data_IF_973909051586
#
_entry.id   IF_973909051586
#
_cell.length_a   1.000
_cell.length_b   1.000
_cell.length_c   1.000
_cell.angle_alpha   90.00
_cell.angle_beta   90.00
_cell.angle_gamma   90.00
#
_symmetry.space_group_name_H-M   'P 1'
#
loop_
_entity.id
_entity.type
_entity.pdbx_description
1 polymer ?
#
# COMPACT_ATOMS: atom_id res chain seq x y z
N UNK A 1 0.16 20.35 15.81
CA UNK A 1 -0.40 20.32 15.10
C UNK A 1 -1.13 19.31 14.41
N UNK A 2 -2.38 19.31 14.48
CA UNK A 2 -3.43 18.10 14.09
C UNK A 2 -3.28 17.86 12.09
N UNK A 3 -2.28 17.29 11.36
CA UNK A 3 -2.73 17.26 10.05
C UNK A 3 -3.38 16.14 9.47
N UNK A 4 -4.44 17.03 8.58
CA UNK A 4 -5.45 16.55 8.00
C UNK A 4 -4.73 15.05 6.38
N UNK A 5 -4.88 14.06 7.04
CA UNK A 5 -4.72 12.92 5.95
C UNK A 5 -5.91 13.13 4.91
N UNK A 6 -5.41 13.49 3.78
CA UNK A 6 -6.61 13.14 2.70
C UNK A 6 -6.17 12.16 1.42
N UNK A 7 -6.84 11.13 0.78
CA UNK A 7 -6.85 10.26 0.00
C UNK A 7 -7.44 10.79 -1.50
N UNK A 8 -6.65 11.14 -2.12
CA UNK A 8 -6.79 11.36 -3.66
C UNK A 8 -6.90 10.20 -4.81
N UNK A 9 -7.85 9.98 -5.09
CA UNK A 9 -7.62 8.96 -6.46
C UNK A 9 -7.81 8.88 -7.81
N UNK A 10 -7.00 8.58 -8.78
CA UNK A 10 -6.91 9.07 -10.00
C UNK A 10 -6.96 7.80 -10.65
N UNK A 11 -7.23 8.02 -12.22
CA UNK A 11 -7.49 6.72 -13.01
C UNK A 11 -5.86 6.95 -13.89
N UNK A 12 -5.05 5.74 -13.77
CA UNK A 12 -4.47 5.26 -14.79
C UNK A 12 -4.15 4.99 -15.91
N UNK A 13 -3.20 4.78 -17.14
CA UNK A 13 -2.80 4.36 -18.17
C UNK A 13 -1.94 4.30 -18.65
N UNK A 14 -1.17 3.19 -17.64
CA UNK A 14 -0.07 2.37 -17.85
C UNK A 14 0.14 1.69 -19.45
N UNK A 15 1.38 2.08 -20.31
CA UNK A 15 1.93 1.51 -21.52
C UNK A 15 1.86 -0.36 -21.02
N UNK A 16 2.06 -1.21 -22.60
CA UNK A 16 2.20 -2.89 -22.14
C UNK A 16 3.59 -3.00 -20.99
N UNK A 17 4.35 -2.46 -21.37
CA UNK A 17 5.84 -2.42 -20.22
C UNK A 17 5.01 -2.11 -19.03
N UNK A 18 4.71 -1.14 -18.77
CA UNK A 18 4.30 -0.88 -17.35
C UNK A 18 3.53 -1.46 -16.59
N UNK A 19 2.41 -2.27 -17.44
CA UNK A 19 1.42 -3.14 -17.05
C UNK A 19 2.09 -4.48 -16.43
N UNK A 20 2.87 -4.96 -17.14
CA UNK A 20 3.95 -6.19 -17.00
C UNK A 20 5.14 -5.59 -15.82
N UNK A 21 5.39 -4.48 -15.55
CA UNK A 21 6.14 -3.97 -14.62
C UNK A 21 5.34 -4.17 -13.46
N UNK A 22 4.04 -3.45 -12.81
CA UNK A 22 3.25 -3.11 -11.80
C UNK A 22 2.67 -5.04 -11.98
N UNK A 23 2.48 -5.53 -12.80
CA UNK A 23 2.03 -7.06 -12.59
C UNK A 23 3.54 -7.68 -11.68
N UNK A 24 4.56 -7.42 -11.98
CA UNK A 24 5.52 -8.09 -11.24
C UNK A 24 5.95 -7.57 -9.86
N UNK A 25 5.17 -6.23 -9.26
CA UNK A 25 4.52 -5.76 -8.48
C UNK A 25 4.24 -6.58 -7.60
N UNK A 26 2.67 -6.28 -7.97
CA UNK A 26 1.24 -6.98 -7.43
C UNK A 26 1.70 -8.63 -7.01
N UNK A 27 2.53 -9.38 -7.92
CA UNK A 27 3.12 -10.53 -7.91
C UNK A 27 4.24 -10.86 -6.82
N UNK A 28 5.26 -9.72 -6.45
CA UNK A 28 6.23 -9.79 -5.25
C UNK A 28 5.72 -8.99 -4.05
N UNK A 29 4.50 -8.18 -3.94
CA UNK A 29 3.73 -7.84 -2.52
C UNK A 29 2.67 -8.90 -2.66
N UNK A 30 2.12 -10.05 -3.11
CA UNK A 30 1.27 -11.19 -2.51
C UNK A 30 2.28 -11.95 -2.40
N UNK A 31 3.56 -12.41 -2.35
CA UNK A 31 4.74 -13.33 -2.15
C UNK A 31 4.96 -12.98 -1.13
N UNK A 32 4.99 -11.69 -0.93
CA UNK A 32 5.98 -11.17 0.85
C UNK A 32 4.86 -11.32 1.50
N UNK A 33 3.52 -10.87 1.55
CA UNK A 33 2.35 -10.69 2.31
C UNK A 33 2.37 -12.60 2.98
N UNK A 34 1.90 -13.13 2.24
CA UNK A 34 1.57 -14.60 2.78
C UNK A 34 2.87 -15.12 2.86
N UNK A 35 3.79 -15.31 2.44
CA UNK A 35 5.06 -15.53 3.37
C UNK A 35 5.45 -15.20 4.67
N UNK A 36 4.86 -13.82 5.13
CA UNK A 36 4.93 -12.93 6.28
C UNK A 36 3.49 -13.54 7.15
N UNK A 37 2.19 -13.95 6.30
CA UNK A 37 1.66 -14.56 7.15
C UNK A 37 1.80 -15.99 7.53
N UNK A 38 2.32 -17.05 6.89
CA UNK A 38 2.83 -18.03 6.74
C UNK A 38 3.60 -18.32 7.88
N UNK A 39 4.88 -17.31 8.19
CA UNK A 39 5.61 -17.67 9.53
C UNK A 39 4.69 -17.11 10.48
N UNK A 40 4.41 -16.04 10.40
CA UNK A 40 3.37 -15.68 11.98
C UNK A 40 2.51 -16.94 12.12
N UNK A 41 1.73 -17.47 11.62
CA UNK A 41 0.97 -18.51 11.70
C UNK A 41 2.01 -19.76 12.39
N UNK A 42 2.80 -20.02 11.78
CA UNK A 42 3.85 -21.04 12.61
C UNK A 42 5.09 -20.63 13.31
N UNK A 43 5.33 -19.95 13.68
CA UNK A 43 5.46 -19.16 15.31
C UNK A 43 5.13 -19.19 16.34
N UNK A 44 3.68 -18.66 15.87
CA UNK A 44 2.57 -18.60 17.02
C UNK A 44 1.89 -20.39 17.03
N UNK A 45 2.06 -21.19 16.58
CA UNK A 45 1.83 -22.79 16.37
C UNK A 45 2.71 -23.12 17.51
N UNK A 46 4.00 -22.61 16.58
CA UNK A 46 5.58 -23.60 17.67
C UNK A 46 5.43 -23.02 19.18
N UNK A 47 5.35 -21.52 19.35
CA UNK A 47 5.63 -20.57 20.78
C UNK A 47 5.05 -20.08 21.44
N UNK A 48 3.75 -20.18 21.01
CA UNK A 48 2.55 -19.54 21.60
C UNK A 48 3.08 -17.61 21.28
N UNK A 49 4.22 -17.45 20.84
CA UNK A 49 4.09 -15.76 20.53
C UNK A 49 4.33 -15.72 19.01
N UNK A 50 3.72 -14.43 18.83
CA UNK A 50 3.83 -14.04 17.02
C UNK A 50 5.51 -13.60 17.09
N UNK A 51 6.10 -13.58 16.04
CA UNK A 51 6.65 -13.05 15.61
C UNK A 51 7.02 -11.26 14.89
N UNK A 52 7.80 -11.02 14.72
CA UNK A 52 7.38 -9.15 15.27
C UNK A 52 8.04 -8.65 13.47
N UNK A 53 7.37 -7.24 13.07
CA UNK A 53 7.26 -6.93 11.75
C UNK A 53 9.00 -6.94 11.40
N UNK A 54 9.54 -6.23 12.65
CA UNK A 54 11.45 -6.22 12.43
C UNK A 54 12.08 -7.37 12.22
N UNK A 55 11.52 -8.34 12.52
CA UNK A 55 12.29 -9.50 12.70
C UNK A 55 11.98 -10.25 11.26
N UNK A 56 10.58 -9.89 10.73
CA UNK A 56 9.98 -10.45 9.48
C UNK A 56 11.34 -9.40 8.23
N UNK A 57 10.78 -8.76 9.03
CA UNK A 57 12.11 -7.65 7.65
C UNK A 57 13.47 -7.71 7.60
N UNK A 58 14.14 -8.17 8.89
CA UNK A 58 15.54 -8.64 8.62
C UNK A 58 15.68 -9.87 7.90
N UNK A 59 14.94 -11.35 8.19
CA UNK A 59 14.59 -12.60 7.37
C UNK A 59 14.13 -12.00 5.85
N UNK A 60 13.31 -10.55 5.39
CA UNK A 60 12.97 -10.60 4.12
C UNK A 60 14.24 -10.05 3.59
N UNK A 61 15.23 -9.49 3.81
CA UNK A 61 15.56 -8.93 3.39
C UNK A 61 17.34 -9.87 3.66
N UNK A 62 17.58 -10.17 4.23
CA UNK A 62 18.71 -10.99 4.66
C UNK A 62 18.92 -12.88 3.82
N UNK A 63 17.52 -13.49 3.82
CA UNK A 63 17.42 -14.35 3.24
C UNK A 63 16.23 -14.76 2.08
N UNK A 64 15.28 -14.12 2.55
CA UNK A 64 13.94 -14.30 1.56
C UNK A 64 14.92 -13.54 0.30
N UNK A 65 14.72 -12.28 -0.12
CA UNK A 65 15.12 -11.59 -0.97
C UNK A 65 16.12 -11.75 -1.60
N UNK A 66 17.76 -12.88 -1.10
CA UNK A 66 18.95 -13.27 -1.64
C UNK A 66 17.92 -14.87 -2.46
N UNK A 67 17.26 -15.23 -1.93
CA UNK A 67 16.89 -16.90 -2.52
C UNK A 67 16.02 -16.80 -3.58
N UNK A 68 15.67 -15.08 -3.44
CA UNK A 68 14.44 -15.07 -4.52
C UNK A 68 14.97 -13.82 -5.67
N UNK A 69 15.64 -13.88 -6.62
CA UNK A 69 16.15 -13.03 -7.25
C UNK A 69 14.50 -11.95 -7.76
N UNK A 70 14.29 -12.73 -7.96
CA UNK A 70 13.00 -11.99 -8.87
C UNK A 70 12.14 -10.85 -7.96
N UNK A 71 12.40 -10.90 -6.99
CA UNK A 71 11.95 -9.81 -5.63
C UNK A 71 12.68 -8.74 -5.96
N UNK A 72 13.83 -8.50 -6.31
CA UNK A 72 14.74 -7.19 -6.84
C UNK A 72 14.08 -6.48 -7.91
N UNK A 73 13.22 -7.16 -9.26
CA UNK A 73 12.45 -6.41 -10.34
C UNK A 73 11.37 -5.29 -9.15
N UNK A 74 10.59 -6.26 -8.54
CA UNK A 74 9.98 -4.72 -7.83
C UNK A 74 10.67 -3.76 -6.66
N UNK A 75 10.68 -2.75 -6.79
CA UNK A 75 10.53 -1.59 -5.62
C UNK A 75 10.52 -2.15 -3.89
N UNK A 76 11.83 -2.02 -3.50
CA UNK A 76 11.99 -2.44 -2.23
C UNK A 76 11.26 -1.97 -1.12
N UNK A 77 10.64 -0.46 -0.97
CA UNK A 77 9.45 0.12 -0.61
C UNK A 77 7.97 -0.83 -0.79
N UNK A 78 7.59 -1.38 -2.19
CA UNK A 78 6.55 -2.14 -1.86
C UNK A 78 6.64 -2.87 -1.21
N UNK A 79 7.81 -3.82 -0.90
CA UNK A 79 7.97 -5.54 -0.07
C UNK A 79 7.46 -5.27 0.76
N UNK A 80 8.32 -3.97 1.78
CA UNK A 80 8.44 -3.60 3.31
C UNK A 80 7.02 -3.43 3.58
N UNK A 81 6.12 -2.65 2.65
CA UNK A 81 4.67 -2.34 3.18
C UNK A 81 3.88 -3.58 2.62
N UNK A 82 3.93 -4.51 2.32
CA UNK A 82 3.44 -5.81 2.35
C UNK A 82 3.69 -6.44 3.70
N UNK A 83 4.64 -5.95 4.23
CA UNK A 83 5.21 -6.91 5.98
C UNK A 83 3.95 -5.75 6.82
N UNK A 84 3.90 -4.15 6.57
CA UNK A 84 2.70 -3.46 7.49
C UNK A 84 1.34 -3.64 7.34
N UNK A 85 1.18 -4.18 6.00
CA UNK A 85 -0.02 -4.88 5.67
C UNK A 85 -0.57 -6.04 6.31
N UNK A 86 0.65 -6.86 6.42
CA UNK A 86 0.04 -7.49 7.50
C UNK A 86 -0.19 -7.57 8.70
N UNK A 87 0.86 -6.77 9.31
CA UNK A 87 0.33 -6.47 11.03
C UNK A 87 -0.82 -5.43 10.83
N UNK A 88 -1.18 -4.58 9.74
CA UNK A 88 -2.39 -3.76 9.96
C UNK A 88 -3.78 -5.26 9.93
N UNK A 89 -3.63 -5.66 8.80
CA UNK A 89 -4.67 -7.21 9.05
C UNK A 89 -5.13 -7.67 10.37
N UNK A 90 -3.73 -7.66 10.68
CA UNK A 90 -3.61 -8.57 12.46
C UNK A 90 -4.03 -7.82 13.78
N UNK A 91 -3.76 -6.29 13.30
CA UNK A 91 -4.29 -4.98 14.26
C UNK A 91 -6.04 -4.86 14.23
N UNK A 92 -6.54 -5.25 12.94
CA UNK A 92 -7.86 -5.79 12.70
C UNK A 92 -8.20 -6.53 12.71
N UNK A 93 -7.37 -7.80 13.36
CA UNK A 93 -8.60 -9.08 13.84
C UNK A 93 -8.49 -9.17 15.04
N UNK A 94 -7.61 -8.50 15.57
CA UNK A 94 -7.92 -8.18 17.37
C UNK A 94 -8.49 -7.05 17.42
N UNK A 95 -8.67 -6.09 17.28
CA UNK A 95 -9.12 -4.56 17.58
C UNK A 95 -10.80 -4.51 16.92
N UNK A 96 -10.84 -4.72 16.01
CA UNK A 96 -12.06 -4.56 14.74
C UNK A 96 -13.05 -5.53 14.97
N UNK A 97 -12.39 -7.13 16.10
CA UNK A 97 -12.75 -8.35 15.15
C UNK A 97 -13.33 -8.65 13.84
N UNK A 98 -11.99 -8.26 12.85
CA UNK A 98 -12.21 -8.46 11.84
C UNK A 98 -11.90 -9.92 10.98
N UNK A 99 -12.54 -10.88 10.65
CA UNK A 99 -11.88 -11.98 10.37
C UNK A 99 -10.05 -12.28 10.11
N UNK A 100 -10.26 -13.54 10.92
CA UNK A 100 -8.40 -13.85 10.44
C UNK A 100 -8.04 -13.77 9.28
N UNK A 101 -6.88 -12.67 9.55
CA UNK A 101 -5.99 -12.43 8.27
C UNK A 101 -5.82 -13.46 6.81
N UNK A 102 -6.17 -13.50 5.96
CA UNK A 102 -6.54 -14.48 4.88
C UNK A 102 -5.26 -14.48 3.98
N UNK A 103 -4.51 -15.56 3.39
CA UNK A 103 -3.73 -15.30 2.02
C UNK A 103 -4.63 -14.84 0.91
N UNK A 104 -3.44 -14.27 0.27
CA UNK A 104 -3.76 -13.35 -0.89
C UNK A 104 -3.64 -14.68 -2.41
N UNK A 105 -4.40 -14.39 -2.84
CA UNK A 105 -4.56 -15.32 -4.09
C UNK A 105 -4.57 -14.18 -5.41
N UNK A 106 -3.58 -14.94 -6.51
CA UNK A 106 -3.18 -14.62 -7.21
C UNK A 106 -4.64 -14.66 -8.54
N UNK A 107 -5.18 -14.97 -8.59
CA UNK A 107 -6.82 -15.31 -9.10
C UNK A 107 -7.66 -14.14 -8.78
N UNK A 108 -7.42 -13.19 -8.00
CA UNK A 108 -8.22 -12.45 -7.72
C UNK A 108 -7.95 -10.99 -8.31
N UNK A 109 -9.45 -10.92 -8.95
CA UNK A 109 -9.58 -10.02 -9.67
C UNK A 109 -8.87 -8.60 -9.95
N UNK A 110 -8.97 -8.19 -8.51
CA UNK A 110 -8.55 -7.04 -7.69
C UNK A 110 -7.15 -6.97 -7.29
N UNK A 111 -5.83 -6.60 -7.85
CA UNK A 111 -4.75 -6.73 -6.89
C UNK A 111 -3.83 -5.19 -6.53
N UNK A 112 -3.26 -4.79 -5.70
CA UNK A 112 -2.89 -4.06 -5.68
C UNK A 112 -1.71 -3.64 -4.73
N UNK A 113 -0.70 -2.76 -4.95
CA UNK A 113 0.72 -2.66 -3.92
C UNK A 113 0.57 -1.37 -3.87
N UNK A 114 1.35 -1.17 -2.65
CA UNK A 114 1.83 0.41 -1.62
C UNK A 114 2.94 0.68 -1.54
N UNK A 115 2.99 1.82 -2.08
CA UNK A 115 4.54 2.49 -1.77
C UNK A 115 4.68 3.88 -0.88
N UNK A 116 5.58 4.18 0.00
CA UNK A 116 5.61 4.92 0.89
C UNK A 116 5.70 6.32 0.18
N UNK A 117 7.60 6.28 -0.56
CA UNK A 117 8.00 7.25 -0.73
C UNK A 117 8.61 7.29 -2.23
N UNK A 118 9.06 8.58 -2.75
CA UNK A 118 9.79 8.62 -3.85
C UNK A 118 9.31 8.40 -5.36
N UNK A 119 7.54 8.73 -5.36
CA UNK A 119 6.90 8.82 -6.35
C UNK A 119 6.92 10.59 -6.63
N UNK A 120 6.55 10.67 -7.41
CA UNK A 120 6.32 12.53 -7.70
C UNK A 120 5.23 12.68 -8.90
N UNK A 121 4.38 13.60 -8.94
CA UNK A 121 2.84 13.91 -9.60
C UNK A 121 2.97 15.21 -10.06
N UNK A 122 3.01 15.47 -11.52
CA UNK A 122 2.93 16.81 -12.46
C UNK A 122 1.84 16.73 -12.70
N UNK A 123 1.07 17.66 -12.23
CA UNK A 123 -0.39 18.33 -12.66
C UNK A 123 -0.26 18.44 -14.04
N UNK A 124 0.54 19.76 -14.71
CA UNK A 124 0.76 20.12 -16.11
C UNK A 124 0.85 18.73 -16.88
N UNK A 125 1.72 18.51 -16.71
CA UNK A 125 2.09 17.08 -17.71
C UNK A 125 0.68 16.01 -17.98
N UNK A 126 0.03 16.05 -16.40
CA UNK A 126 -0.95 14.38 -16.47
C UNK A 126 -0.41 13.19 -16.22
N UNK A 127 1.04 13.76 -15.52
CA UNK A 127 2.04 12.16 -15.45
C UNK A 127 2.23 12.25 -14.01
N UNK A 128 2.45 10.77 -13.41
CA UNK A 128 2.99 10.22 -12.05
C UNK A 128 4.18 9.04 -12.23
N UNK A 129 5.45 9.94 -12.07
CA UNK A 129 6.46 9.00 -11.95
C UNK A 129 6.41 8.06 -11.12
N UNK A 130 6.94 7.22 -11.14
CA UNK A 130 7.09 5.91 -10.10
C UNK A 130 8.05 5.34 -10.08
N UNK A 131 9.03 4.84 -9.22
CA UNK A 131 10.02 4.17 -9.06
C UNK A 131 9.68 2.93 -9.56
N UNK A 132 11.11 2.36 -10.57
CA UNK A 132 11.15 1.16 -11.47
C UNK A 132 10.17 1.03 -12.25
N UNK A 133 8.95 1.79 -12.71
CA UNK A 133 7.66 2.03 -13.65
C UNK A 133 8.32 2.66 -14.75
N UNK A 134 8.70 4.36 -14.24
CA UNK A 134 8.85 5.31 -14.71
C UNK A 134 7.77 6.49 -15.03
N UNK A 135 7.65 6.92 -15.84
CA UNK A 135 6.13 8.06 -15.86
C UNK A 135 5.16 7.48 -16.63
N UNK A 136 3.82 7.32 -15.62
CA UNK A 136 2.29 6.95 -16.33
C UNK A 136 1.41 7.57 -16.15
N UNK A 137 0.96 7.74 -17.64
CA UNK A 137 -0.28 8.81 -17.74
C UNK A 137 -1.42 8.78 -16.57
N UNK A 138 -1.87 10.23 -16.49
CA UNK A 138 -3.03 9.84 -15.12
C UNK A 138 -3.89 10.93 -15.39
N UNK A 139 -5.03 10.51 -15.40
CA UNK A 139 -5.84 11.95 -15.75
C UNK A 139 -6.10 12.33 -14.02
N UNK A 140 -5.52 13.48 -13.91
CA UNK A 140 -5.48 14.35 -12.46
C UNK A 140 -6.66 15.43 -12.12
N UNK A 141 -7.70 14.84 -11.96
CA UNK A 141 -8.83 15.96 -12.19
C UNK A 141 -9.41 16.66 -10.82
N UNK A 142 -8.36 16.50 -10.09
CA UNK A 142 -8.45 17.16 -8.63
C UNK A 142 -6.77 17.32 -8.56
N UNK A 143 -6.27 19.10 -8.28
CA UNK A 143 -5.62 19.02 -7.47
C UNK A 143 -5.48 19.36 -5.78
N UNK A 144 -4.18 18.64 -5.34
CA UNK A 144 -3.80 19.15 -3.88
C UNK A 144 -2.37 19.63 -3.64
N UNK A 145 -2.62 20.00 -2.67
CA UNK A 145 -0.50 20.93 -1.50
C UNK A 145 -1.11 19.77 -0.50
N UNK A 146 0.31 20.13 0.30
CA UNK A 146 0.81 19.04 1.01
C UNK A 146 1.49 17.83 0.47
N UNK A 147 2.08 17.03 1.79
CA UNK A 147 3.19 16.26 1.70
C UNK A 147 2.61 14.83 1.40
N UNK A 148 3.24 14.79 -0.25
CA UNK A 148 2.96 13.15 -0.62
C UNK A 148 3.48 12.44 0.66
N UNK A 149 2.44 11.28 1.07
CA UNK A 149 2.42 10.52 2.07
C UNK A 149 2.65 9.04 1.06
N UNK A 150 1.99 7.90 1.39
CA UNK A 150 1.88 6.94 0.61
C UNK A 150 1.12 6.97 -0.47
N UNK A 151 1.51 6.19 -1.85
CA UNK A 151 0.73 5.83 -3.07
C UNK A 151 0.35 4.13 -2.87
N UNK A 152 -0.90 3.92 -3.41
CA UNK A 152 -1.26 3.09 -3.59
C UNK A 152 -2.03 2.34 -5.13
N UNK A 153 -1.11 1.59 -5.49
CA UNK A 153 -1.71 1.53 -7.50
C UNK A 153 -2.51 0.24 -6.81
N UNK A 154 -3.30 0.07 -7.84
CA UNK A 154 -4.32 -1.04 -7.92
C UNK A 154 -4.99 -1.39 -9.30
N UNK A 155 -5.14 -2.40 -9.61
CA UNK A 155 -6.13 -3.03 -10.95
C UNK A 155 -7.24 -3.42 -10.25
N UNK A 156 -9.28 -2.73 -10.56
CA UNK A 156 -9.84 -3.27 -10.45
C UNK A 156 -9.94 -5.02 -11.49
N UNK A 157 -11.33 -5.31 -11.16
CA UNK A 157 -11.76 -6.09 -11.75
C UNK A 157 -12.05 -6.28 -13.15
N UNK A 158 -12.39 -5.12 -13.51
CA UNK A 158 -12.67 -4.20 -14.90
C UNK A 158 -11.40 -4.17 -15.73
N UNK A 159 -10.06 -4.82 -15.20
CA UNK A 159 -8.71 -4.92 -15.97
C UNK A 159 -8.47 -2.86 -15.92
N UNK A 160 -9.00 -1.85 -14.62
CA UNK A 160 -8.58 -0.43 -15.05
C UNK A 160 -7.68 -0.21 -13.66
N UNK A 161 -6.77 0.38 -13.86
CA UNK A 161 -5.63 0.69 -13.05
C UNK A 161 -6.27 2.04 -12.47
N UNK A 162 -5.82 2.23 -11.37
CA UNK A 162 -5.72 3.36 -10.58
C UNK A 162 -4.30 3.72 -9.71
N UNK A 163 -4.72 4.87 -9.18
CA UNK A 163 -3.66 4.94 -8.18
C UNK A 163 -4.15 5.95 -7.29
N UNK A 164 -4.58 5.75 -5.48
CA UNK A 164 -4.62 6.40 -4.53
C UNK A 164 -3.60 6.99 -3.75
N UNK A 165 -3.71 8.58 -3.83
CA UNK A 165 -2.34 8.91 -3.18
C UNK A 165 -2.80 9.23 -1.40
N UNK A 166 -1.95 9.41 -0.63
CA UNK A 166 -2.62 9.64 0.52
C UNK A 166 -1.69 11.57 0.97
N UNK A 167 -2.23 12.09 1.17
CA UNK A 167 -1.29 13.51 1.40
C UNK A 167 -1.95 13.90 2.30
N UNK A 168 -0.93 14.84 3.05
CA UNK A 168 -1.05 15.25 4.21
C UNK A 168 -0.91 16.66 4.21
N UNK A 169 -2.50 17.39 4.08
CA UNK A 169 -2.77 18.64 3.87
C UNK A 169 -1.83 19.58 4.59
N UNK A 170 -1.32 19.41 5.47
CA UNK A 170 -1.19 20.60 7.08
C UNK A 170 -1.66 21.30 7.32
N UNK A 171 -2.98 21.49 6.90
CA UNK A 171 -4.13 22.62 7.34
C UNK A 171 -4.98 22.23 8.62
N UNK A 172 -4.67 22.94 9.87
CA UNK A 172 -5.24 22.92 10.67
C UNK A 172 -6.57 22.42 10.83
N UNK A 173 -6.91 21.11 11.48
CA UNK A 173 -8.96 20.52 11.63
C UNK A 173 -9.47 21.92 12.39
N UNK A 174 -10.29 22.83 11.92
CA UNK A 174 -11.08 23.59 12.45
C UNK A 174 -11.99 22.60 13.57
N UNK A 175 -11.51 22.43 14.68
CA UNK A 175 -12.45 21.86 15.89
C UNK A 175 -14.07 21.83 15.26
N UNK A 176 -14.44 20.60 15.36
CA UNK A 176 -16.05 19.77 14.99
C UNK A 176 -16.62 21.06 15.50
N UNK A 177 -17.61 22.22 15.01
CA UNK A 177 -18.61 23.00 15.66
C UNK A 177 -19.19 21.85 16.72
N UNK A 178 -19.26 22.01 17.82
CA UNK A 178 -20.15 21.16 18.61
C UNK A 178 -21.70 22.01 19.12
N UNK A 179 -22.49 21.24 18.44
CA UNK A 179 -23.93 21.47 18.20
C UNK A 179 -24.37 22.29 19.72
N UNK A 180 -24.38 22.84 20.09
CA UNK A 180 -25.08 23.05 21.59
C UNK A 180 -26.54 23.19 21.17
N UNK A 181 -27.12 22.18 21.28
CA UNK A 181 -28.52 21.97 21.31
C UNK A 181 -29.09 22.81 22.53
N UNK A 182 -29.35 23.84 22.09
CA UNK A 182 -30.77 24.96 22.96
C UNK A 182 -32.05 23.60 23.18
N UNK A 183 -31.86 23.10 24.13
CA UNK A 183 -33.29 23.01 25.37
C UNK A 183 -34.03 23.95 25.64
N UNK A 184 -35.10 24.71 24.74
CA UNK A 184 -35.82 25.79 25.52
C UNK A 184 -37.00 24.76 27.05
#
# INVERSE_FOLDING_TARGET
MYSMLKAYKYRIYPSKKQKEMIQVHFGACRFVYNWALEQKIKTYEQTGKSISRFDLQHILVHEVKPSNEWLKEANSQALLASLVNVESAFTKFFREKSGFPKFKSKKNPVQSYQMAQHYAVDFEKQIIKLPKIGEVKTILHRRFEGKLKTATISRSSTGKYYISILVDNEKDILKSRTFQNQLQ
#
